data_IF_140360030463
#
_entry.id   IF_140360030463
#
_cell.length_a   1.000
_cell.length_b   1.000
_cell.length_c   1.000
_cell.angle_alpha   90.00
_cell.angle_beta   90.00
_cell.angle_gamma   90.00
#
_symmetry.space_group_name_H-M   'P 1'
#
loop_
_entity.id
_entity.type
_entity.pdbx_description
1 polymer ?
#
# COMPACT_ATOMS: atom_id res chain seq x y z
N UNK A 1 8.85 5.14 4.53
CA UNK A 1 9.72 5.75 5.49
C UNK A 1 9.87 4.80 6.99
N UNK A 2 8.49 4.88 7.63
CA UNK A 2 8.54 4.58 8.73
C UNK A 2 8.62 3.30 9.27
N UNK A 3 8.44 2.51 7.95
CA UNK A 3 8.50 0.75 8.11
C UNK A 3 10.16 0.53 8.09
N UNK A 4 11.27 1.51 7.43
CA UNK A 4 12.31 1.42 7.21
C UNK A 4 13.17 1.61 8.28
N UNK A 5 12.55 2.83 8.76
CA UNK A 5 13.48 3.40 10.11
C UNK A 5 12.97 3.61 11.43
N UNK A 6 12.07 3.23 11.90
CA UNK A 6 11.62 3.18 12.55
C UNK A 6 10.93 0.99 13.37
N UNK A 7 9.78 1.08 13.02
CA UNK A 7 9.02 0.20 13.51
C UNK A 7 9.45 -1.86 13.35
N UNK A 8 9.47 -1.56 11.85
CA UNK A 8 9.33 -2.90 11.06
C UNK A 8 10.85 -3.10 11.26
N UNK A 9 12.16 -2.76 11.43
CA UNK A 9 13.03 -3.24 11.37
C UNK A 9 13.91 -3.27 9.93
N UNK A 10 13.53 -2.73 8.98
CA UNK A 10 13.46 -3.08 7.32
C UNK A 10 14.61 -2.27 6.79
N UNK A 11 15.21 -2.58 6.05
CA UNK A 11 16.68 -1.82 5.76
C UNK A 11 15.78 -0.60 5.49
N UNK A 12 17.19 0.31 5.77
CA UNK A 12 18.69 0.23 6.63
C UNK A 12 18.51 -0.10 7.93
N UNK A 13 17.32 -0.45 8.89
CA UNK A 13 17.29 -0.73 9.98
C UNK A 13 17.60 0.57 11.38
N UNK A 14 17.55 1.65 10.75
CA UNK A 14 18.02 2.56 11.93
C UNK A 14 16.54 2.94 12.11
N UNK A 15 17.01 3.34 13.78
CA UNK A 15 15.83 3.21 14.59
C UNK A 15 15.86 4.49 14.92
N UNK A 16 16.02 5.83 14.90
CA UNK A 16 15.62 7.07 15.21
C UNK A 16 14.78 7.81 14.88
N UNK A 17 13.85 8.39 16.22
CA UNK A 17 12.81 9.33 15.82
C UNK A 17 13.31 10.21 14.75
N UNK A 18 14.23 10.69 14.77
CA UNK A 18 14.81 12.20 14.41
C UNK A 18 15.52 11.49 12.58
N UNK A 19 15.52 10.56 12.44
CA UNK A 19 16.46 9.59 11.25
C UNK A 19 14.83 9.70 10.13
N UNK A 20 13.83 8.99 10.87
CA UNK A 20 12.59 9.07 9.18
C UNK A 20 11.86 10.39 9.40
N UNK A 21 12.64 11.67 10.47
CA UNK A 21 11.41 13.03 9.67
C UNK A 21 13.10 13.49 8.57
N UNK A 22 14.49 13.35 9.28
CA UNK A 22 15.27 13.57 8.07
C UNK A 22 15.14 13.10 6.68
N UNK A 23 14.65 11.76 6.76
CA UNK A 23 14.76 10.88 5.09
C UNK A 23 13.52 10.98 4.77
N UNK A 24 12.25 11.62 5.26
CA UNK A 24 10.97 12.37 4.93
C UNK A 24 11.32 13.08 4.00
N UNK A 25 11.73 14.41 5.18
CA UNK A 25 12.59 15.56 3.53
C UNK A 25 13.22 15.45 3.11
N UNK A 26 14.35 14.28 3.07
CA UNK A 26 15.30 13.79 1.84
C UNK A 26 14.21 13.69 1.03
N UNK A 27 13.14 12.97 0.96
CA UNK A 27 12.79 12.39 -0.07
C UNK A 27 11.35 12.89 -0.60
N UNK A 28 11.30 13.94 0.01
CA UNK A 28 9.81 15.25 -0.33
C UNK A 28 10.98 16.53 -1.11
N UNK A 29 12.02 16.57 -0.62
CA UNK A 29 12.79 17.11 -1.25
C UNK A 29 13.34 16.90 -2.57
N UNK A 30 13.91 15.54 -2.77
CA UNK A 30 14.15 15.17 -4.09
C UNK A 30 13.10 14.77 -4.36
N UNK A 31 12.08 14.67 -4.12
CA UNK A 31 11.02 14.68 -5.54
C UNK A 31 11.02 15.69 -5.81
N UNK A 32 10.42 17.22 -4.95
CA UNK A 32 10.39 18.29 -5.88
C UNK A 32 11.56 18.80 -6.75
N UNK A 33 13.16 18.14 -6.30
CA UNK A 33 14.30 17.94 -7.17
C UNK A 33 14.44 17.79 -8.37
N UNK A 34 13.51 16.23 -8.05
CA UNK A 34 13.23 15.77 -9.42
C UNK A 34 12.46 15.98 -10.48
N UNK A 35 11.01 16.64 -10.02
CA UNK A 35 10.07 16.89 -10.81
C UNK A 35 10.13 18.20 -11.39
N UNK A 36 11.09 19.47 -11.24
CA UNK A 36 12.01 20.66 -11.56
C UNK A 36 12.53 20.08 -12.72
N UNK A 37 13.65 18.65 -12.49
CA UNK A 37 15.18 18.66 -13.72
C UNK A 37 13.81 18.01 -14.85
N UNK A 38 13.06 17.03 -14.29
CA UNK A 38 12.38 16.12 -15.57
C UNK A 38 11.24 17.37 -16.26
N UNK A 39 10.92 18.11 -15.96
CA UNK A 39 10.19 19.15 -16.25
C UNK A 39 10.83 20.03 -17.31
N UNK A 40 12.21 20.67 -16.65
CA UNK A 40 13.53 21.23 -17.60
C UNK A 40 13.64 20.74 -18.70
N UNK A 41 13.95 19.31 -18.56
CA UNK A 41 14.59 18.51 -19.70
C UNK A 41 13.34 17.92 -20.95
N UNK A 42 12.64 17.49 -20.52
CA UNK A 42 11.02 16.92 -20.77
C UNK A 42 9.56 17.76 -20.70
N UNK A 43 9.49 18.96 -21.04
CA UNK A 43 8.27 19.40 -20.24
C UNK A 43 6.94 19.53 -20.94
N UNK A 44 6.86 18.09 -22.08
CA UNK A 44 5.64 17.23 -21.75
C UNK A 44 5.69 16.40 -21.17
N UNK A 45 6.50 16.03 -20.73
CA UNK A 45 6.38 14.55 -19.83
C UNK A 45 5.72 14.60 -18.43
N UNK A 46 4.79 13.45 -18.36
CA UNK A 46 3.67 13.66 -17.37
C UNK A 46 4.69 13.07 -15.89
N UNK A 47 4.65 13.46 -15.08
CA UNK A 47 5.28 13.28 -13.60
C UNK A 47 4.54 13.26 -12.37
N UNK A 48 4.62 12.13 -11.56
CA UNK A 48 3.81 11.97 -10.73
C UNK A 48 4.92 10.69 -9.32
N UNK A 49 4.35 11.18 -7.88
CA UNK A 49 4.61 10.63 -7.28
C UNK A 49 4.08 9.35 -6.95
N UNK A 50 4.52 8.28 -6.24
CA UNK A 50 3.69 7.27 -5.53
C UNK A 50 3.52 6.89 -4.32
N UNK A 51 2.19 6.53 -3.80
CA UNK A 51 2.23 6.84 -2.34
C UNK A 51 1.63 5.36 -1.99
N UNK A 52 2.19 4.58 -0.79
CA UNK A 52 1.54 3.49 -0.37
C UNK A 52 0.19 4.09 0.79
N UNK A 53 -0.62 3.72 0.06
CA UNK A 53 -1.89 3.97 1.00
C UNK A 53 -3.00 3.18 1.90
N UNK A 54 -3.50 3.00 2.78
CA UNK A 54 -3.92 1.70 3.54
C UNK A 54 -5.51 2.56 4.01
N UNK A 55 -6.35 1.67 3.20
CA UNK A 55 -8.03 1.52 3.87
C UNK A 55 -8.10 1.46 5.26
N UNK A 56 -7.93 2.68 6.24
CA UNK A 56 -7.89 2.92 7.28
C UNK A 56 -9.68 2.69 8.09
N UNK A 57 -9.60 1.96 8.67
CA UNK A 57 -11.24 1.36 9.14
C UNK A 57 -11.36 1.22 10.41
N UNK A 58 -11.62 3.18 10.85
CA UNK A 58 -11.14 3.16 12.73
C UNK A 58 -12.72 3.05 13.31
N UNK A 59 -13.29 2.44 14.01
CA UNK A 59 -14.65 2.44 15.41
C UNK A 59 -14.83 4.05 15.36
N UNK A 60 -15.78 4.36 15.41
CA UNK A 60 -16.87 5.37 15.52
C UNK A 60 -15.26 6.45 16.13
N UNK A 61 -15.46 5.96 17.39
CA UNK A 61 -14.49 6.39 18.61
C UNK A 61 -12.48 6.80 18.79
N UNK A 62 -12.22 5.54 17.35
CA UNK A 62 -10.95 5.76 16.74
C UNK A 62 -10.85 6.97 15.82
N UNK A 63 -11.66 7.49 14.85
CA UNK A 63 -11.82 8.30 13.81
C UNK A 63 -10.80 9.38 14.46
N UNK A 64 -10.94 9.73 15.20
CA UNK A 64 -10.17 11.29 15.26
C UNK A 64 -8.38 10.97 15.67
N UNK A 65 -8.39 9.77 16.14
CA UNK A 65 -7.17 9.18 16.42
C UNK A 65 -6.17 8.97 14.92
N UNK A 66 -7.08 7.92 14.04
CA UNK A 66 -6.61 7.55 13.00
C UNK A 66 -6.31 9.02 11.90
N UNK A 67 -7.09 9.70 12.15
CA UNK A 67 -7.17 11.04 11.33
C UNK A 67 -5.41 11.81 11.76
N UNK A 68 -5.23 11.98 12.67
CA UNK A 68 -4.35 12.31 13.41
C UNK A 68 -2.87 11.32 13.03
N UNK A 69 -3.10 10.10 12.75
CA UNK A 69 -1.97 9.13 12.26
C UNK A 69 -2.02 9.16 10.93
N UNK A 70 -3.10 9.56 10.25
CA UNK A 70 -2.55 10.06 8.65
C UNK A 70 -2.21 11.11 8.22
N UNK A 71 -2.41 11.95 8.73
CA UNK A 71 -1.58 13.43 8.56
C UNK A 71 -0.06 13.01 8.93
N UNK A 72 0.33 12.24 9.94
CA UNK A 72 1.77 11.60 10.33
C UNK A 72 2.08 11.05 9.25
N UNK A 73 1.62 9.92 8.70
CA UNK A 73 2.16 8.39 8.27
C UNK A 73 1.94 8.82 6.88
N UNK A 74 1.10 9.21 5.98
CA UNK A 74 0.77 9.63 4.86
C UNK A 74 0.96 10.93 4.36
N UNK A 75 0.12 11.97 4.50
CA UNK A 75 -0.81 13.33 4.24
C UNK A 75 1.12 14.01 4.19
N UNK A 76 1.52 13.79 5.03
CA UNK A 76 3.13 14.61 4.97
C UNK A 76 4.02 14.10 3.66
N UNK A 77 3.65 13.41 2.61
CA UNK A 77 4.22 12.99 2.01
C UNK A 77 3.64 12.84 0.82
N UNK A 78 2.05 13.17 0.70
CA UNK A 78 1.16 12.97 -0.49
C UNK A 78 1.14 14.96 -0.44
N UNK A 79 1.19 15.89 0.70
CA UNK A 79 1.69 17.29 0.74
C UNK A 79 2.83 17.72 -0.57
N UNK A 80 3.41 16.59 -0.75
CA UNK A 80 4.84 17.04 -1.56
C UNK A 80 4.59 16.67 -3.07
N UNK A 81 3.21 15.93 -3.27
CA UNK A 81 2.39 15.85 -5.05
C UNK A 81 1.60 17.18 -5.17
N UNK A 82 2.06 17.91 -4.32
CA UNK A 82 0.76 19.49 -4.92
C UNK A 82 1.03 19.57 -6.53
N UNK A 83 2.11 19.58 -6.80
CA UNK A 83 2.75 20.28 -8.35
C UNK A 83 2.52 19.00 -9.51
N UNK A 84 2.40 17.72 -8.70
CA UNK A 84 2.17 16.82 -9.80
C UNK A 84 1.85 16.57 -10.91
N UNK A 85 1.85 15.98 -11.84
CA UNK A 85 0.45 15.81 -12.81
C UNK A 85 -0.27 15.14 -12.79
N UNK A 86 -0.09 13.95 -12.02
CA UNK A 86 -1.15 12.62 -11.84
C UNK A 86 -0.60 12.36 -9.88
N UNK A 87 -1.73 11.75 -9.46
CA UNK A 87 -1.07 10.90 -8.15
C UNK A 87 -1.02 9.16 -8.32
N UNK A 88 0.17 8.92 -8.09
CA UNK A 88 0.20 7.47 -7.94
C UNK A 88 -0.12 6.91 -6.28
N UNK A 89 -1.33 5.84 -6.85
CA UNK A 89 -1.85 5.38 -5.71
C UNK A 89 -1.79 3.52 -5.40
N UNK A 90 -0.77 3.16 -4.04
CA UNK A 90 -0.39 1.84 -4.06
C UNK A 90 -1.15 1.27 -2.58
N UNK A 91 -1.75 0.40 -2.98
CA UNK A 91 -3.15 -0.37 -1.80
C UNK A 91 -2.63 -1.67 -1.94
N UNK A 92 -2.84 -2.16 -0.44
CA UNK A 92 -2.68 -4.23 -0.45
C UNK A 92 -3.84 -4.33 0.58
N UNK A 93 -4.20 -3.41 1.38
CA UNK A 93 -4.91 -3.93 2.51
C UNK A 93 -6.18 -2.87 3.12
N UNK A 94 -6.84 -3.37 3.85
CA UNK A 94 -7.68 -2.52 4.91
C UNK A 94 -6.85 -2.74 6.36
N UNK A 95 -6.72 -1.70 7.17
CA UNK A 95 -6.41 -1.84 8.72
C UNK A 95 -7.71 -1.43 9.54
N UNK A 96 -8.11 -2.51 9.95
CA UNK A 96 -8.93 -2.46 11.25
C UNK A 96 -8.30 -1.42 12.67
N UNK A 97 -8.96 -0.24 13.07
CA UNK A 97 -8.74 -0.06 14.07
C UNK A 97 -9.83 0.08 15.13
N UNK A 98 -9.82 -1.04 16.00
CA UNK A 98 -10.72 -0.81 17.38
C UNK A 98 -10.62 -0.18 18.51
N UNK A 99 -9.66 0.41 18.81
CA UNK A 99 -9.71 1.10 19.68
C UNK A 99 -10.68 1.95 20.41
N UNK A 100 -10.85 1.79 21.47
CA UNK A 100 -11.67 2.71 22.19
C UNK A 100 -10.94 4.73 22.64
N UNK A 101 -11.76 5.15 22.43
CA UNK A 101 -11.07 6.66 21.85
C UNK A 101 -10.46 6.98 23.51
N UNK A 102 -11.02 6.62 24.56
CA UNK A 102 -10.23 6.37 25.75
C UNK A 102 -9.14 6.31 25.92
N UNK A 103 -8.41 5.16 25.27
CA UNK A 103 -7.12 4.82 25.08
C UNK A 103 -6.15 5.88 24.62
N UNK A 104 -6.94 6.28 23.30
CA UNK A 104 -6.09 7.61 22.68
C UNK A 104 -4.40 8.05 23.32
N UNK A 105 -5.36 9.06 24.07
CA UNK A 105 -4.57 9.62 24.73
C UNK A 105 -3.51 9.12 25.40
N UNK A 106 -3.69 7.79 26.33
CA UNK A 106 -2.50 6.94 26.61
C UNK A 106 -1.47 6.64 26.13
N UNK A 107 -2.07 6.15 24.66
CA UNK A 107 -1.34 5.42 24.00
C UNK A 107 -0.66 6.59 23.25
N UNK A 108 -0.94 7.75 22.79
CA UNK A 108 -0.34 8.88 22.66
C UNK A 108 0.71 9.65 23.14
N UNK A 109 0.56 9.54 24.77
CA UNK A 109 1.57 9.40 25.93
C UNK A 109 2.54 8.71 25.70
N UNK A 110 2.11 7.48 25.26
CA UNK A 110 3.15 6.41 25.50
C UNK A 110 4.05 6.41 24.14
N UNK A 111 3.41 6.98 22.90
CA UNK A 111 3.78 6.85 21.77
C UNK A 111 5.24 8.19 21.71
N UNK A 112 4.68 9.39 22.40
CA UNK A 112 5.68 10.08 22.79
C UNK A 112 7.13 9.85 23.42
N UNK A 113 7.28 9.08 23.82
CA UNK A 113 8.50 8.22 24.67
C UNK A 113 8.83 7.24 24.24
N UNK A 114 10.21 7.81 23.94
CA UNK A 114 11.06 6.68 22.55
C UNK A 114 11.08 5.44 22.65
N UNK A 115 11.94 5.00 23.69
CA UNK A 115 11.63 3.41 24.26
C UNK A 115 10.67 2.75 24.35
N UNK A 116 9.50 3.16 25.04
CA UNK A 116 8.20 2.80 24.68
C UNK A 116 7.70 2.95 23.57
N UNK A 117 7.69 3.76 22.67
CA UNK A 117 7.03 3.43 21.16
C UNK A 117 8.14 2.64 20.61
N UNK A 118 9.46 2.55 20.71
CA UNK A 118 10.06 1.55 19.96
C UNK A 118 9.87 -0.11 20.18
N UNK A 119 8.99 -0.16 21.33
CA UNK A 119 8.92 -1.71 22.12
C UNK A 119 7.18 -1.79 21.76
N UNK A 120 6.43 -0.62 21.72
CA UNK A 120 5.22 -0.82 21.83
C UNK A 120 4.74 -1.00 20.60
N UNK A 121 5.24 -0.08 19.64
CA UNK A 121 4.57 -0.07 18.29
C UNK A 121 5.02 -1.16 17.53
N UNK A 122 5.89 -1.58 17.24
CA UNK A 122 6.21 -2.79 16.66
C UNK A 122 5.21 -4.21 16.98
N UNK A 123 5.14 -4.43 18.16
CA UNK A 123 3.79 -5.07 18.56
C UNK A 123 2.77 -4.57 18.24
N UNK A 124 2.09 -3.60 18.82
CA UNK A 124 0.59 -2.81 17.85
C UNK A 124 0.20 -3.70 16.71
N UNK A 125 1.60 -2.71 15.47
CA UNK A 125 1.62 -3.40 14.11
C UNK A 125 1.46 -4.53 13.88
N UNK A 126 2.25 -5.56 14.79
CA UNK A 126 2.69 -7.21 14.85
C UNK A 126 0.62 -7.74 14.81
N UNK A 127 0.38 -7.29 15.48
CA UNK A 127 -0.77 -7.53 16.58
C UNK A 127 -2.08 -7.22 15.52
N UNK A 128 -1.72 -5.67 15.02
CA UNK A 128 -2.84 -5.26 13.35
C UNK A 128 -2.86 -5.90 12.27
N UNK A 129 -1.48 -6.72 11.84
CA UNK A 129 -1.16 -7.24 11.01
C UNK A 129 -1.02 -8.53 10.29
N UNK A 130 -1.88 -9.09 12.12
CA UNK A 130 -1.55 -11.14 12.48
C UNK A 130 0.07 -11.59 11.91
N UNK A 131 0.76 -11.36 12.76
CA UNK A 131 2.19 -11.57 12.16
C UNK A 131 2.14 -12.60 11.42
N UNK A 132 3.32 -12.28 10.03
CA UNK A 132 3.44 -13.03 9.12
C UNK A 132 3.59 -14.46 9.44
N UNK A 133 2.04 -15.29 9.22
CA UNK A 133 1.87 -16.39 9.29
C UNK A 133 2.19 -17.39 8.31
N UNK A 134 2.59 -18.92 8.39
CA UNK A 134 3.04 -19.54 7.36
C UNK A 134 1.15 -19.63 6.50
N UNK A 135 1.05 -18.96 5.72
CA UNK A 135 -0.02 -18.20 4.85
C UNK A 135 -1.18 -19.35 4.89
N UNK A 136 -1.48 -20.57 5.47
CA UNK A 136 -2.56 -21.07 5.00
C UNK A 136 -3.12 -21.42 6.43
N UNK A 137 -2.93 -20.57 7.23
CA UNK A 137 -3.86 -21.12 8.43
C UNK A 137 -4.82 -20.04 8.68
N UNK A 138 -6.51 -20.18 8.35
CA UNK A 138 -7.25 -19.04 8.51
C UNK A 138 -7.17 -18.93 9.87
N UNK A 139 -6.89 -17.94 10.50
CA UNK A 139 -6.90 -17.20 12.02
C UNK A 139 -8.40 -17.45 12.66
N UNK A 140 -8.35 -17.51 14.12
CA UNK A 140 -9.27 -17.76 14.82
C UNK A 140 -10.77 -16.83 14.39
N UNK A 141 -10.38 -15.49 14.04
CA UNK A 141 -11.19 -14.00 14.05
C UNK A 141 -11.85 -14.36 12.29
N UNK A 142 -11.36 -15.75 11.93
CA UNK A 142 -12.45 -15.85 10.67
C UNK A 142 -12.28 -14.69 9.43
N UNK A 143 -11.15 -14.05 9.34
CA UNK A 143 -10.74 -13.46 8.47
C UNK A 143 -9.36 -13.98 7.64
N UNK A 144 -9.80 -14.04 6.07
CA UNK A 144 -9.22 -14.77 4.92
C UNK A 144 -8.04 -13.63 5.13
N UNK A 145 -6.79 -13.98 4.64
CA UNK A 145 -5.42 -13.48 4.71
C UNK A 145 -4.68 -13.88 3.52
N UNK A 146 -3.56 -13.04 3.12
CA UNK A 146 -2.19 -13.32 1.98
C UNK A 146 -1.38 -13.88 2.99
N UNK A 147 -0.61 -14.32 2.08
CA UNK A 147 0.77 -14.80 2.53
C UNK A 147 1.58 -13.53 2.94
N UNK A 148 1.27 -12.47 2.99
CA UNK A 148 1.77 -11.01 3.82
C UNK A 148 0.72 -11.03 5.00
N UNK A 149 0.03 -11.63 5.35
CA UNK A 149 -0.70 -11.59 6.79
C UNK A 149 -1.58 -10.66 6.69
N UNK A 150 -2.02 -9.89 5.34
CA UNK A 150 -2.75 -8.90 5.25
C UNK A 150 -4.09 -9.31 5.26
N UNK A 151 -5.17 -8.75 4.87
CA UNK A 151 -6.83 -9.13 5.31
C UNK A 151 -6.71 -9.05 3.68
N UNK A 152 -7.71 -10.13 3.09
CA UNK A 152 -7.87 -10.34 1.65
C UNK A 152 -8.66 -9.29 1.25
N UNK A 153 -8.53 -8.09 0.99
CA UNK A 153 -9.24 -6.93 0.71
C UNK A 153 -9.06 -6.42 -0.38
N UNK A 154 -8.91 -6.69 -1.57
CA UNK A 154 -9.54 -6.53 -2.91
C UNK A 154 -9.90 -5.01 -3.38
N UNK A 155 -10.89 -4.73 -2.66
CA UNK A 155 -11.93 -3.14 -2.51
C UNK A 155 -10.98 -2.35 -2.01
N UNK A 156 -10.21 -2.45 -1.23
CA UNK A 156 -9.29 -1.73 -0.21
C UNK A 156 -9.01 -0.28 -1.37
N UNK A 157 -8.57 -0.81 -2.25
CA UNK A 157 -8.19 -0.01 -3.64
C UNK A 157 -9.29 1.37 -3.84
N UNK A 158 -10.44 0.80 -3.57
CA UNK A 158 -11.45 2.40 -3.87
C UNK A 158 -11.62 3.85 -2.85
N UNK A 159 -10.98 3.19 -1.55
CA UNK A 159 -10.95 3.76 -0.54
C UNK A 159 -10.49 4.44 -0.52
N UNK A 160 -8.67 4.06 -1.14
CA UNK A 160 -7.14 4.92 -1.37
C UNK A 160 -7.73 5.58 -2.40
N UNK A 161 -8.68 5.62 -3.29
CA UNK A 161 -8.58 6.34 -4.83
C UNK A 161 -9.75 7.52 -4.29
N UNK A 162 -10.36 7.36 -3.70
CA UNK A 162 -11.72 8.16 -2.95
C UNK A 162 -10.97 8.96 -2.74
N UNK A 163 -10.15 8.91 -1.19
CA UNK A 163 -9.31 9.75 -0.20
C UNK A 163 -8.30 10.29 -1.12
N UNK A 164 -7.11 9.80 -1.76
CA UNK A 164 -6.69 10.82 -3.17
C UNK A 164 -7.59 11.88 -3.77
N UNK A 165 -8.64 11.66 -4.28
CA UNK A 165 -9.37 12.52 -5.36
C UNK A 165 -9.78 13.87 -4.37
N UNK A 166 -9.81 13.11 -3.23
CA UNK A 166 -10.63 14.30 -2.06
C UNK A 166 -9.36 14.97 -1.72
N UNK A 167 -8.34 14.73 -1.57
CA UNK A 167 -7.21 15.64 -1.72
C UNK A 167 -6.89 16.41 -2.50
N UNK A 168 -6.99 15.74 -3.72
CA UNK A 168 -6.47 16.24 -4.70
C UNK A 168 -7.47 16.32 -6.21
N UNK A 169 -8.32 17.26 -5.89
CA UNK A 169 -9.61 17.32 -6.43
C UNK A 169 -9.27 17.76 -8.01
N UNK A 170 -9.67 17.15 -8.71
CA UNK A 170 -9.66 17.13 -10.72
C UNK A 170 -8.15 16.39 -10.56
N UNK A 171 -7.05 15.88 -9.87
CA UNK A 171 -5.73 15.64 -9.96
C UNK A 171 -6.46 13.90 -10.94
N UNK A 172 -5.48 13.45 -12.11
CA UNK A 172 -5.46 12.17 -12.50
C UNK A 172 -4.86 11.13 -11.50
N UNK A 173 -5.27 9.97 -11.33
CA UNK A 173 -5.09 9.40 -10.36
C UNK A 173 -4.34 7.77 -11.14
N UNK A 174 -3.71 7.43 -11.08
CA UNK A 174 -2.90 6.09 -11.32
C UNK A 174 -2.68 5.19 -10.36
N UNK A 175 -3.49 3.78 -10.14
CA UNK A 175 -2.80 2.77 -9.06
C UNK A 175 -1.74 2.05 -10.17
N UNK A 176 -0.73 2.61 -9.27
CA UNK A 176 0.64 2.05 -9.88
C UNK A 176 1.25 0.61 -8.78
N UNK A 177 0.43 0.42 -7.85
CA UNK A 177 0.64 -0.87 -7.40
C UNK A 177 -0.69 -1.61 -6.32
N UNK A 178 -0.92 -2.43 -7.05
CA UNK A 178 -2.07 -3.38 -6.35
C UNK A 178 -2.14 -5.23 -6.61
N UNK A 179 -1.83 -6.04 -5.48
CA UNK A 179 -1.76 -7.07 -5.64
C UNK A 179 -1.72 -7.83 -4.82
N UNK A 180 -1.23 -8.99 -4.63
CA UNK A 180 -1.44 -10.12 -3.82
C UNK A 180 -0.35 -11.11 -3.71
N UNK A 181 0.05 -11.64 -2.71
CA UNK A 181 1.08 -12.85 -2.22
C UNK A 181 0.07 -13.86 -2.16
N UNK A 182 0.16 -14.93 -2.70
CA UNK A 182 -0.94 -15.67 -2.49
C UNK A 182 -0.42 -17.25 -2.94
N UNK A 183 -0.05 -18.73 -2.55
CA UNK A 183 0.06 -19.97 -2.88
C UNK A 183 -0.91 -20.20 -4.22
N UNK A 184 -2.29 -19.82 -3.92
CA UNK A 184 -2.67 -20.64 -4.88
C UNK A 184 -3.29 -19.36 -5.81
N UNK A 185 -3.08 -19.69 -7.44
CA UNK A 185 -3.39 -18.37 -8.46
C UNK A 185 -5.02 -18.30 -8.07
N UNK A 186 -5.76 -19.06 -8.47
CA UNK A 186 -7.04 -18.81 -8.11
C UNK A 186 -7.44 -17.14 -7.10
N UNK A 187 -6.85 -17.21 -6.18
CA UNK A 187 -6.80 -16.11 -5.39
C UNK A 187 -6.31 -15.11 -5.88
N UNK A 188 -5.26 -15.02 -6.41
CA UNK A 188 -4.60 -13.81 -6.90
C UNK A 188 -5.51 -13.19 -8.19
N UNK A 189 -6.54 -14.23 -9.06
CA UNK A 189 -7.47 -14.49 -9.87
C UNK A 189 -8.45 -13.14 -9.10
N UNK A 190 -8.97 -13.88 -8.40
CA UNK A 190 -10.51 -13.36 -7.43
C UNK A 190 -9.51 -11.82 -7.03
N UNK A 191 -8.55 -11.35 -6.51
CA UNK A 191 -8.06 -10.61 -6.32
C UNK A 191 -8.52 -9.42 -7.12
N UNK A 192 -7.91 -9.88 -8.22
CA UNK A 192 -7.61 -9.41 -10.04
C UNK A 192 -9.14 -8.29 -10.43
N UNK A 193 -9.58 -9.44 -9.92
CA UNK A 193 -11.69 -9.32 -10.80
C UNK A 193 -12.05 -8.38 -9.65
N UNK A 194 -12.17 -8.46 -8.51
CA UNK A 194 -12.66 -7.48 -7.44
C UNK A 194 -11.68 -6.25 -7.28
N UNK A 195 -10.63 -6.22 -7.04
CA UNK A 195 -10.01 -5.01 -7.19
C UNK A 195 -10.36 -4.06 -8.42
N UNK A 196 -10.39 -4.45 -9.91
CA UNK A 196 -10.69 -3.94 -10.68
C UNK A 196 -12.12 -3.69 -11.21
N UNK A 197 -13.30 -4.36 -10.60
CA UNK A 197 -14.27 -4.35 -10.32
C UNK A 197 -14.59 -2.66 -9.51
N UNK A 198 -13.82 -2.58 -8.10
CA UNK A 198 -13.46 -1.51 -7.46
C UNK A 198 -13.03 0.01 -7.91
N UNK A 199 -11.84 -0.39 -8.64
CA UNK A 199 -11.15 0.70 -9.38
C UNK A 199 -12.69 1.06 -10.62
N UNK A 200 -13.30 0.03 -11.34
CA UNK A 200 -14.29 0.88 -12.54
C UNK A 200 -15.17 1.37 -11.88
N UNK A 201 -15.85 1.07 -10.41
CA UNK A 201 -16.58 1.80 -9.67
C UNK A 201 -16.32 3.13 -9.39
N UNK A 202 -15.58 3.68 -8.90
CA UNK A 202 -15.01 4.97 -8.23
C UNK A 202 -14.82 5.55 -9.85
N UNK A 203 -14.52 5.03 -10.71
CA UNK A 203 -14.70 5.64 -12.01
C UNK A 203 -15.85 6.06 -12.89
N UNK A 204 -16.81 5.20 -12.19
CA UNK A 204 -18.59 6.04 -12.49
C UNK A 204 -18.47 6.68 -11.60
N UNK A 205 -18.34 6.37 -10.33
CA UNK A 205 -18.35 7.88 -9.52
C UNK A 205 -17.40 9.28 -10.40
N UNK A 206 -16.92 9.24 -11.21
CA UNK A 206 -16.50 10.10 -11.95
C UNK A 206 -14.92 10.93 -11.32
N UNK A 207 -14.60 9.81 -10.42
CA UNK A 207 -12.84 9.99 -10.50
C UNK A 207 -12.20 9.25 -11.77
N UNK A 208 -11.10 10.51 -11.95
CA UNK A 208 -10.42 10.71 -12.81
C UNK A 208 -9.15 9.65 -12.47
N UNK A 209 -9.08 7.96 -12.73
CA UNK A 209 -8.57 7.36 -12.83
C UNK A 209 -7.99 6.57 -14.28
N UNK A 210 -6.70 6.67 -14.43
CA UNK A 210 -6.32 6.37 -15.60
C UNK A 210 -5.15 5.90 -16.25
N UNK A 211 -4.98 4.86 -14.95
CA UNK A 211 -4.10 3.26 -15.36
C UNK A 211 -4.35 2.35 -14.01
N UNK A 212 -4.06 1.38 -14.60
CA UNK A 212 -3.79 0.03 -13.23
C UNK A 212 -2.79 -0.89 -13.40
N UNK A 213 -1.92 -0.73 -12.23
CA UNK A 213 -0.72 -1.66 -12.09
C UNK A 213 -0.28 -2.32 -11.54
N UNK A 214 -0.51 -4.10 -11.97
CA UNK A 214 -0.04 -4.92 -10.98
C UNK A 214 1.21 -5.26 -10.17
N UNK A 215 0.77 -5.50 -9.07
CA UNK A 215 1.96 -5.85 -8.01
C UNK A 215 2.03 -7.15 -8.07
N UNK A 216 2.75 -8.21 -8.57
CA UNK A 216 4.13 -7.41 -9.31
C UNK A 216 4.01 -8.56 -10.82
N UNK A 217 4.60 -8.41 -12.01
CA UNK A 217 4.79 -9.04 -13.31
C UNK A 217 5.39 -10.64 -12.64
N UNK A 218 6.72 -10.23 -12.02
CA UNK A 218 7.79 -11.62 -11.37
C UNK A 218 7.63 -11.66 -9.79
N UNK A 219 7.45 -12.87 -9.68
CA UNK A 219 7.86 -13.42 -7.89
C UNK A 219 9.36 -12.34 -7.91
N UNK A 220 9.49 -11.09 -6.56
CA UNK A 220 9.97 -10.36 -5.89
C UNK A 220 10.70 -10.82 -4.80
N UNK A 221 12.06 -9.91 -4.72
CA UNK A 221 12.48 -10.33 -2.84
C UNK A 221 11.93 -9.46 -2.19
N UNK A 222 10.80 -9.85 -1.09
CA UNK A 222 9.79 -9.27 -0.41
C UNK A 222 10.69 -8.74 0.77
N UNK A 223 11.52 -8.09 0.86
CA UNK A 223 12.58 -7.18 2.03
C UNK A 223 12.55 -8.23 3.10
N UNK A 224 12.62 -8.22 3.67
CA UNK A 224 12.52 -9.09 5.30
C UNK A 224 12.75 -10.31 5.38
N UNK A 225 11.29 -10.48 4.41
CA UNK A 225 10.46 -11.93 3.77
C UNK A 225 11.23 -12.78 2.86
N UNK A 226 12.20 -12.21 2.22
CA UNK A 226 13.09 -12.84 1.19
C UNK A 226 11.98 -13.10 -0.44
N UNK A 227 12.41 -14.46 -0.67
CA UNK A 227 11.80 -14.77 -1.64
C UNK A 227 10.11 -15.93 -1.26
N UNK A 228 9.91 -15.76 0.18
CA UNK A 228 8.77 -16.37 0.68
C UNK A 228 7.53 -16.23 0.07
N UNK A 229 7.36 -14.51 0.22
CA UNK A 229 6.01 -14.10 -0.39
C UNK A 229 5.69 -14.54 -2.05
N UNK A 230 4.39 -14.46 -2.37
CA UNK A 230 4.46 -15.13 -4.02
C UNK A 230 4.01 -13.72 -4.92
N UNK A 231 4.29 -13.06 -5.57
CA UNK A 231 3.29 -11.91 -5.87
C UNK A 231 2.83 -11.82 -7.59
N UNK A 232 4.32 -12.16 -8.51
CA UNK A 232 4.36 -12.31 -9.32
C UNK A 232 3.11 -13.24 -10.05
N UNK A 233 2.95 -12.45 -11.52
CA UNK A 233 1.69 -12.86 -12.50
C UNK A 233 2.38 -13.85 -13.10
N UNK A 234 3.99 -14.01 -12.93
CA UNK A 234 4.98 -14.67 -13.67
C UNK A 234 5.86 -15.64 -12.26
N UNK A 235 5.88 -16.73 -12.10
CA UNK A 235 6.67 -17.30 -11.37
C UNK A 235 7.91 -17.35 -11.88
N UNK A 236 9.08 -17.24 -10.90
CA UNK A 236 10.27 -17.44 -10.77
C UNK A 236 11.39 -18.70 -9.93
N UNK A 237 11.81 -19.80 -10.53
CA UNK A 237 12.34 -20.36 -9.84
C UNK A 237 13.59 -19.96 -9.73
N UNK A 238 14.24 -20.33 -8.43
CA UNK A 238 15.12 -19.26 -8.06
C UNK A 238 16.94 -20.28 -8.32
N UNK A 239 16.76 -21.46 -8.71
CA UNK A 239 17.77 -22.26 -9.40
C UNK A 239 18.09 -21.89 -10.50
N UNK A 240 17.07 -22.19 -11.35
CA UNK A 240 17.37 -21.96 -12.75
C UNK A 240 17.15 -21.22 -13.10
N UNK A 241 16.26 -19.57 -12.63
CA UNK A 241 15.32 -18.53 -13.25
C UNK A 241 14.87 -18.92 -14.09
N UNK A 242 14.40 -19.93 -14.62
CA UNK A 242 13.26 -20.43 -15.31
C UNK A 242 11.73 -19.86 -14.51
N UNK A 243 11.26 -19.13 -15.82
CA UNK A 243 9.83 -18.25 -15.50
C UNK A 243 8.44 -18.86 -16.05
N UNK A 244 7.80 -19.38 -14.89
CA UNK A 244 6.02 -19.85 -15.61
C UNK A 244 4.67 -19.22 -15.25
N UNK A 245 4.42 -18.80 -16.08
CA UNK A 245 3.41 -17.82 -16.56
C UNK A 245 2.38 -18.71 -15.32
N UNK A 246 1.78 -17.91 -15.10
CA UNK A 246 0.50 -18.30 -13.89
C UNK A 246 -0.77 -17.50 -15.03
N UNK A 247 -2.39 -18.55 -15.00
CA UNK A 247 -3.45 -18.26 -15.36
C UNK A 247 -3.81 -16.79 -15.19
N UNK A 248 -3.40 -15.87 -13.53
CA UNK A 248 -4.28 -14.74 -13.40
C UNK A 248 -3.06 -13.36 -14.51
N UNK A 249 -2.09 -14.17 -14.86
CA UNK A 249 -1.56 -13.24 -16.38
C UNK A 249 -2.15 -13.37 -16.94
N UNK A 250 -3.14 -14.35 -17.65
CA UNK A 250 -3.43 -14.33 -18.98
C UNK A 250 -5.05 -13.38 -18.66
N UNK A 251 -5.45 -13.78 -17.33
CA UNK A 251 -7.29 -13.22 -17.12
C UNK A 251 -6.69 -11.66 -17.11
N UNK A 252 -5.56 -10.96 -16.18
CA UNK A 252 -5.45 -9.81 -16.87
C UNK A 252 -5.69 -9.22 -18.13
N UNK A 253 -4.27 -9.90 -18.43
CA UNK A 253 -3.86 -9.73 -20.35
C UNK A 253 -5.53 -9.51 -20.59
N UNK A 254 -6.24 -10.61 -21.02
CA UNK A 254 -7.49 -10.36 -21.35
C UNK A 254 -8.41 -8.71 -21.24
N UNK A 255 -8.31 -8.73 -19.60
CA UNK A 255 -8.96 -7.74 -19.34
C UNK A 255 -8.40 -6.47 -20.40
N UNK A 256 -7.37 -6.24 -19.81
CA UNK A 256 -6.37 -4.68 -20.74
C UNK A 256 -6.50 -4.94 -22.46
N UNK A 257 -6.86 -6.19 -23.22
CA UNK A 257 -6.78 -5.83 -23.93
C UNK A 257 -8.38 -5.72 -24.91
N UNK A 258 -9.31 -6.68 -23.79
CA UNK A 258 -10.77 -6.32 -24.53
C UNK A 258 -11.35 -4.81 -23.70
N UNK A 259 -10.97 -4.48 -22.55
CA UNK A 259 -11.35 -3.19 -21.58
C UNK A 259 -12.87 -4.24 -20.96
N UNK A 260 -12.91 -5.08 -20.74
CA UNK A 260 -14.06 -5.76 -20.35
C UNK A 260 -13.61 -6.57 -19.22
N UNK A 261 -14.28 -6.45 -17.58
CA UNK A 261 -14.09 -7.39 -16.96
C UNK A 261 -14.90 -8.42 -16.61
N UNK A 262 -14.61 -9.76 -16.61
CA UNK A 262 -15.88 -10.81 -16.06
C UNK A 262 -15.72 -11.17 -14.86
N UNK A 263 -16.83 -10.85 -14.19
CA UNK A 263 -16.59 -11.58 -12.90
C UNK A 263 -17.37 -13.00 -12.78
#
# INVERSE_FOLDING_TARGET
>A
VRGYLGALGWPPGTRGYGDWKRAARGLTDGHRRALAVVKSLHPSSRVGATHGMIEWEPSTAAKPAVEHVRRLFEDAFLDASGDDDFLGVQTYTRLPVPLPIWLTPAVYAAMAVAPVREQLLPRLIRQATHEFGDGDAVPADGVRRTQMGYEFRPESIAATLRRAASLFPGKDLVVTEHGIAASDDAERVEFIQRGLAAVHQVMEEGLPVRGYLYWSLLDNFEWTLGYRPTFGLVGVDRATQERTVRPSLGVLGDIAKSGRLTL
#
